data_IF_465027142221
#
_entry.id   IF_465027142221
#
_cell.length_a   1.000
_cell.length_b   1.000
_cell.length_c   1.000
_cell.angle_alpha   90.00
_cell.angle_beta   90.00
_cell.angle_gamma   90.00
#
_symmetry.space_group_name_H-M   'P 1'
#
loop_
_entity.id
_entity.type
_entity.pdbx_description
1 polymer ?
#
# COMPACT_ATOMS: atom_id res chain seq x y z
N UNK A 1 41.58 -66.09 -5.81
CA UNK A 1 41.07 -66.65 -6.89
C UNK A 1 39.95 -65.34 -7.45
N UNK A 2 40.44 -64.68 -8.48
CA UNK A 2 39.77 -63.86 -9.43
C UNK A 2 38.84 -62.91 -8.98
N UNK A 3 40.07 -61.43 -9.32
CA UNK A 3 39.77 -60.32 -10.05
C UNK A 3 38.38 -59.85 -10.35
N UNK A 4 38.59 -58.58 -9.98
CA UNK A 4 38.91 -57.10 -10.71
C UNK A 4 37.38 -56.54 -11.91
N UNK A 5 37.31 -55.93 -11.19
CA UNK A 5 36.75 -55.27 -13.15
C UNK A 5 36.40 -53.55 -12.06
N UNK A 6 37.63 -52.82 -12.70
CA UNK A 6 37.58 -51.14 -12.72
C UNK A 6 36.81 -50.60 -13.47
N UNK A 7 35.67 -49.57 -13.19
CA UNK A 7 34.68 -48.79 -14.01
C UNK A 7 35.25 -47.32 -13.49
N UNK A 8 35.39 -47.14 -14.46
CA UNK A 8 36.08 -45.66 -14.79
C UNK A 8 34.74 -44.34 -14.70
N UNK A 9 33.87 -43.92 -13.58
CA UNK A 9 33.68 -42.57 -14.10
C UNK A 9 33.72 -41.85 -14.23
N UNK A 10 33.99 -41.09 -15.50
CA UNK A 10 34.03 -39.59 -15.76
C UNK A 10 33.54 -38.49 -15.20
N UNK A 11 33.93 -37.54 -14.32
CA UNK A 11 33.31 -36.60 -13.29
C UNK A 11 33.65 -35.41 -14.70
N UNK A 12 32.75 -35.03 -15.03
CA UNK A 12 32.33 -33.73 -15.76
C UNK A 12 32.19 -32.70 -14.70
N UNK A 13 33.33 -31.52 -14.97
CA UNK A 13 33.44 -30.52 -14.06
C UNK A 13 32.67 -29.67 -15.04
N UNK A 14 31.62 -29.17 -15.01
CA UNK A 14 31.06 -28.23 -15.27
C UNK A 14 31.07 -26.76 -14.53
N UNK A 15 31.85 -26.16 -14.66
CA UNK A 15 32.32 -24.27 -14.63
C UNK A 15 31.51 -23.38 -14.50
N UNK A 16 30.29 -23.34 -13.45
CA UNK A 16 29.51 -22.09 -13.45
C UNK A 16 30.48 -20.73 -13.57
N UNK A 17 30.47 -20.35 -14.63
CA UNK A 17 30.92 -18.54 -15.11
C UNK A 17 29.89 -18.04 -13.73
N UNK A 18 29.90 -17.58 -13.06
CA UNK A 18 29.22 -16.42 -12.32
C UNK A 18 29.89 -15.33 -13.35
N UNK A 19 29.23 -14.83 -14.21
CA UNK A 19 29.60 -13.24 -14.20
C UNK A 19 29.03 -12.35 -13.34
N UNK A 20 30.22 -11.56 -12.99
CA UNK A 20 29.72 -10.05 -12.38
C UNK A 20 29.12 -9.25 -12.81
N UNK A 21 28.15 -8.86 -13.12
CA UNK A 21 27.72 -8.06 -13.15
C UNK A 21 28.20 -7.02 -12.48
N UNK A 22 28.72 -5.82 -13.31
CA UNK A 22 29.35 -4.74 -12.59
C UNK A 22 28.13 -3.64 -12.38
N UNK A 23 27.98 -3.28 -10.80
CA UNK A 23 26.79 -2.38 -10.35
C UNK A 23 27.29 -0.39 -11.14
N UNK A 24 26.12 -1.02 -12.45
CA UNK A 24 26.53 0.80 -13.36
C UNK A 24 25.46 1.07 -12.56
N UNK A 25 25.13 2.31 -12.55
CA UNK A 25 23.60 3.20 -11.99
C UNK A 25 22.33 2.55 -12.98
N UNK A 26 21.86 1.96 -11.87
CA UNK A 26 20.48 1.89 -12.23
C UNK A 26 19.45 2.89 -12.32
N UNK A 27 18.74 3.17 -13.26
CA UNK A 27 17.95 4.52 -13.43
C UNK A 27 16.20 3.67 -12.67
N UNK A 28 15.94 4.95 -12.06
CA UNK A 28 14.63 4.67 -11.20
C UNK A 28 13.62 3.50 -12.03
N UNK A 29 13.48 3.37 -13.16
CA UNK A 29 12.94 2.88 -13.79
C UNK A 29 13.33 1.06 -13.51
N UNK A 30 14.31 0.67 -13.55
CA UNK A 30 15.20 -0.03 -13.66
C UNK A 30 14.72 -1.28 -11.74
N UNK A 31 14.78 -0.34 -10.76
CA UNK A 31 14.34 -0.53 -9.97
C UNK A 31 13.19 -0.66 -9.35
N UNK A 32 11.92 0.18 -10.21
CA UNK A 32 10.49 -0.71 -10.12
C UNK A 32 10.28 -2.01 -11.11
N UNK A 33 10.49 -2.47 -11.95
CA UNK A 33 11.28 -3.63 -12.63
C UNK A 33 11.27 -4.77 -11.69
N UNK A 34 12.73 -4.87 -10.91
CA UNK A 34 12.97 -5.82 -10.06
C UNK A 34 11.51 -6.14 -9.05
N UNK A 35 10.72 -4.64 -8.33
CA UNK A 35 9.87 -5.06 -7.30
C UNK A 35 8.70 -5.93 -7.87
N UNK A 36 8.50 -5.72 -8.83
CA UNK A 36 7.07 -5.85 -9.85
C UNK A 36 7.39 -7.40 -10.01
N UNK A 37 8.14 -8.43 -10.30
CA UNK A 37 8.96 -9.65 -10.86
C UNK A 37 9.36 -10.34 -9.74
N UNK A 38 9.79 -10.23 -8.40
CA UNK A 38 10.12 -10.97 -7.38
C UNK A 38 10.13 -10.46 -5.83
N UNK A 39 9.48 -9.37 -5.48
CA UNK A 39 9.05 -8.73 -4.10
C UNK A 39 7.88 -8.91 -3.84
N UNK A 40 6.98 -8.51 -4.55
CA UNK A 40 5.54 -8.29 -4.89
C UNK A 40 5.00 -9.30 -3.87
N UNK A 41 5.46 -10.51 -3.89
CA UNK A 41 4.48 -11.94 -3.10
C UNK A 41 5.04 -11.40 -1.77
N UNK A 42 6.27 -11.24 -1.19
CA UNK A 42 6.32 -10.58 0.23
C UNK A 42 5.57 -10.06 0.80
N UNK A 43 5.74 -8.91 -0.17
CA UNK A 43 5.18 -7.29 0.90
C UNK A 43 3.57 -7.67 0.32
N UNK A 44 2.75 -8.13 -0.50
CA UNK A 44 1.26 -8.31 -0.77
C UNK A 44 0.67 -9.04 0.20
N UNK A 45 2.11 -10.37 0.70
CA UNK A 45 1.36 -11.25 1.42
C UNK A 45 1.38 -10.46 3.10
N UNK A 46 1.76 -9.39 3.31
CA UNK A 46 1.62 -8.41 4.81
C UNK A 46 0.54 -7.60 4.70
N UNK A 47 0.11 -6.72 3.54
CA UNK A 47 -0.49 -6.34 3.58
C UNK A 47 -2.34 -7.15 3.53
N UNK A 48 -2.38 -8.23 2.52
CA UNK A 48 -3.25 -8.69 2.93
C UNK A 48 -3.35 -9.55 4.00
N UNK A 49 -2.53 -9.97 4.57
CA UNK A 49 -3.24 -10.43 6.05
C UNK A 49 -3.37 -10.00 7.25
N UNK A 50 -3.40 -8.55 6.95
CA UNK A 50 -3.57 -7.41 8.11
C UNK A 50 -5.20 -6.92 7.67
N UNK A 51 -5.51 -6.85 6.49
CA UNK A 51 -7.28 -6.53 5.86
C UNK A 51 -8.05 -7.97 5.56
N UNK A 52 -7.62 -9.04 5.39
CA UNK A 52 -8.38 -10.28 5.02
C UNK A 52 -7.77 -11.37 5.92
N UNK A 53 -7.07 -11.52 6.57
CA UNK A 53 -6.22 -12.40 7.11
C UNK A 53 -5.84 -13.54 5.63
N UNK A 54 -5.87 -15.06 6.53
CA UNK A 54 -4.56 -15.36 5.26
C UNK A 54 -4.87 -16.05 4.10
N UNK A 55 -6.62 -15.65 3.84
CA UNK A 55 -6.96 -15.97 2.42
C UNK A 55 -7.07 -14.45 1.54
N UNK A 56 -6.95 -13.66 2.23
CA UNK A 56 -6.30 -12.55 1.27
C UNK A 56 -4.87 -12.09 0.83
N UNK A 57 -4.12 -13.04 1.50
CA UNK A 57 -2.70 -12.56 1.16
C UNK A 57 -2.31 -13.63 -0.01
N UNK A 58 -3.15 -14.88 -0.14
CA UNK A 58 -3.11 -15.86 -1.29
C UNK A 58 -3.46 -15.03 -2.40
N UNK A 59 -4.94 -14.10 -2.35
CA UNK A 59 -5.91 -13.44 -3.50
C UNK A 59 -4.26 -12.78 -4.03
N UNK A 60 -3.75 -12.11 -3.13
CA UNK A 60 -2.94 -10.77 -3.41
C UNK A 60 -1.64 -10.99 -4.18
N UNK A 61 -1.17 -11.93 -3.78
CA UNK A 61 0.32 -12.84 -4.78
C UNK A 61 -0.05 -12.92 -6.01
N UNK A 62 -1.62 -14.01 -6.30
CA UNK A 62 -1.77 -14.16 -7.95
C UNK A 62 -1.81 -13.19 -8.46
N UNK A 63 -2.71 -11.78 -8.09
CA UNK A 63 -2.60 -11.23 -8.96
C UNK A 63 -1.40 -9.72 -9.30
N UNK A 64 -0.42 -9.74 -8.62
CA UNK A 64 0.73 -8.97 -7.97
C UNK A 64 1.43 -9.81 -9.55
N UNK A 65 1.47 -11.23 -9.71
CA UNK A 65 2.28 -11.51 -10.67
C UNK A 65 1.57 -11.88 -12.14
N UNK A 66 0.52 -11.17 -12.51
CA UNK A 66 -0.33 -11.00 -13.57
C UNK A 66 -0.03 -9.80 -14.24
N UNK A 67 0.53 -8.65 -13.42
CA UNK A 67 0.82 -7.76 -14.26
C UNK A 67 2.05 -6.94 -15.07
N UNK A 68 2.01 -7.29 -15.69
CA UNK A 68 3.74 -7.42 -16.96
C UNK A 68 4.42 -6.10 -16.03
N UNK A 69 5.80 -6.43 -16.11
CA UNK A 69 6.63 -4.98 -15.55
C UNK A 69 5.93 -3.88 -16.17
N UNK A 70 6.38 -4.00 -17.53
CA UNK A 70 5.75 -2.32 -18.48
C UNK A 70 4.72 -2.00 -17.73
N UNK A 71 3.37 -2.29 -17.45
CA UNK A 71 2.41 -1.94 -17.03
C UNK A 71 2.64 -1.44 -15.24
N UNK A 72 3.62 -2.07 -14.88
CA UNK A 72 3.54 -1.73 -13.05
C UNK A 72 4.44 -0.65 -13.48
N UNK A 73 5.53 -0.15 -13.85
CA UNK A 73 5.88 1.01 -14.40
C UNK A 73 5.21 2.09 -14.33
N UNK A 74 4.24 1.87 -15.09
CA UNK A 74 3.26 3.37 -16.01
C UNK A 74 2.60 3.69 -14.28
N UNK A 75 2.03 2.42 -13.60
CA UNK A 75 1.01 2.46 -12.39
C UNK A 75 1.94 3.35 -11.41
N UNK A 76 3.32 2.86 -11.03
CA UNK A 76 4.03 3.67 -10.36
C UNK A 76 4.44 4.80 -10.20
N UNK A 77 4.72 5.29 -11.92
CA UNK A 77 4.66 6.81 -12.32
C UNK A 77 3.50 7.64 -12.14
N UNK A 78 2.23 6.99 -12.11
CA UNK A 78 1.11 7.86 -11.75
C UNK A 78 0.80 8.04 -10.23
N UNK A 79 1.21 7.08 -9.57
CA UNK A 79 1.27 7.19 -8.04
C UNK A 79 2.08 7.76 -7.66
N UNK A 80 3.80 7.93 -7.95
CA UNK A 80 4.20 9.10 -7.41
C UNK A 80 4.16 10.46 -8.40
N UNK A 81 3.75 10.72 -9.04
CA UNK A 81 2.70 12.06 -9.31
C UNK A 81 1.90 12.77 -8.28
N UNK A 82 0.69 11.18 -7.68
CA UNK A 82 -0.11 11.48 -6.98
C UNK A 82 0.23 12.01 -5.64
N UNK A 83 1.21 10.84 -5.23
CA UNK A 83 2.27 11.10 -4.01
C UNK A 83 2.36 12.69 -4.02
N UNK A 84 3.43 13.44 -5.25
CA UNK A 84 4.10 14.58 -4.91
C UNK A 84 3.18 15.39 -4.88
N UNK A 85 1.83 15.25 -5.04
CA UNK A 85 0.77 16.19 -5.45
C UNK A 85 0.40 16.39 -3.32
N UNK A 86 -0.13 15.17 -3.54
CA UNK A 86 -0.50 15.00 -2.07
C UNK A 86 0.12 15.63 -0.82
N UNK A 87 1.79 15.30 -1.36
CA UNK A 87 2.64 15.69 -0.15
C UNK A 87 2.82 17.05 -0.19
N UNK A 88 2.39 18.06 -1.54
CA UNK A 88 2.48 19.35 -1.67
C UNK A 88 1.05 20.08 -0.91
N UNK A 89 0.30 19.45 -1.19
CA UNK A 89 -1.13 19.76 -0.61
C UNK A 89 -1.50 19.82 0.33
N UNK A 90 -0.92 18.59 1.60
CA UNK A 90 -1.11 18.17 2.62
C UNK A 90 0.08 18.70 3.82
N UNK A 91 0.91 19.01 3.21
CA UNK A 91 2.31 19.01 4.17
C UNK A 91 2.61 18.59 5.34
N UNK A 92 2.28 18.94 6.53
CA UNK A 92 2.89 18.92 7.50
C UNK A 92 1.31 18.15 8.37
N UNK A 93 -0.06 17.90 7.74
CA UNK A 93 -0.68 17.90 8.24
C UNK A 93 -1.36 15.85 8.49
N UNK A 94 -0.22 15.70 7.01
CA UNK A 94 -0.40 14.13 7.00
C UNK A 94 0.95 13.65 6.24
N UNK A 95 1.20 12.47 7.12
CA UNK A 95 2.60 11.88 6.24
C UNK A 95 1.92 10.92 5.45
N UNK A 96 2.36 11.33 4.22
CA UNK A 96 2.42 10.98 3.21
C UNK A 96 3.48 9.67 2.61
N UNK A 97 3.54 8.39 2.36
CA UNK A 97 4.40 7.29 2.02
C UNK A 97 4.23 6.57 1.01
N UNK A 98 5.28 5.94 0.22
CA UNK A 98 5.03 4.95 -0.72
C UNK A 98 4.96 3.40 0.25
N UNK A 99 4.14 2.44 -0.62
CA UNK A 99 3.65 1.42 -0.14
C UNK A 99 3.45 0.46 -1.37
N UNK A 100 3.03 -0.71 -0.91
CA UNK A 100 2.76 -2.06 -1.97
C UNK A 100 1.25 -2.12 -1.46
N UNK A 101 0.63 -2.12 -2.56
CA UNK A 101 -0.96 -3.34 -2.41
C UNK A 101 -0.37 -4.54 -2.47
N UNK A 102 -1.86 -5.15 -2.16
CA UNK A 102 -1.95 -6.83 -2.30
C UNK A 102 -1.21 -6.84 -3.47
N UNK A 103 -1.60 -6.57 -4.93
CA UNK A 103 -1.23 -7.23 -5.91
C UNK A 103 0.31 -6.81 -6.26
N UNK A 104 1.33 -6.01 -5.27
CA UNK A 104 2.53 -5.72 -5.24
C UNK A 104 2.57 -4.48 -6.38
N UNK A 105 1.64 -3.83 -6.75
CA UNK A 105 1.85 -2.15 -7.40
C UNK A 105 2.10 -1.68 -6.34
N UNK A 106 2.37 -0.39 -6.78
CA UNK A 106 2.50 0.81 -5.71
C UNK A 106 1.40 1.13 -5.73
N UNK A 107 1.73 1.73 -4.21
CA UNK A 107 0.48 2.40 -3.27
C UNK A 107 0.81 3.35 -2.66
N UNK A 108 -0.06 4.20 -2.55
CA UNK A 108 0.43 5.69 -1.57
C UNK A 108 -0.37 5.11 -0.24
N UNK A 109 0.03 5.22 0.89
CA UNK A 109 -0.28 5.21 2.42
C UNK A 109 -0.27 6.88 3.15
N UNK A 110 -1.37 7.48 3.01
CA UNK A 110 -1.45 8.80 3.83
C UNK A 110 -2.33 8.99 5.59
N UNK A 111 -1.42 9.22 6.00
CA UNK A 111 -1.60 8.50 7.68
C UNK A 111 -2.19 10.24 8.14
N UNK A 112 -2.93 10.50 9.06
CA UNK A 112 -3.44 11.92 9.93
C UNK A 112 -3.31 11.68 11.35
N UNK A 113 -3.12 12.32 11.75
CA UNK A 113 -2.78 11.87 13.83
C UNK A 113 -4.58 12.04 14.11
N UNK A 114 -4.93 11.30 14.54
CA UNK A 114 -6.15 11.02 14.99
C UNK A 114 -6.33 12.66 16.02
N UNK A 115 -5.36 13.06 16.33
CA UNK A 115 -5.38 14.33 17.44
C UNK A 115 -6.11 15.67 16.38
N UNK A 116 -5.62 15.58 14.75
CA UNK A 116 -5.76 16.61 13.93
C UNK A 116 -7.43 16.76 13.66
N UNK A 117 -7.19 15.31 13.09
CA UNK A 117 -9.21 14.69 13.15
C UNK A 117 -10.24 14.86 13.52
N UNK A 118 -9.59 14.85 14.99
CA UNK A 118 -10.99 14.62 16.23
C UNK A 118 -10.51 14.79 17.21
N UNK A 119 -11.61 15.97 18.19
CA UNK A 119 -11.49 15.93 19.53
C UNK A 119 -11.09 14.37 20.30
N UNK A 120 -10.82 14.30 21.55
CA UNK A 120 -10.73 13.42 22.25
C UNK A 120 -11.85 12.61 22.78
N UNK A 121 -12.23 11.10 22.27
CA UNK A 121 -13.11 10.32 22.37
C UNK A 121 -14.45 10.84 21.59
N UNK A 122 -13.93 11.37 20.06
CA UNK A 122 -15.08 12.05 19.51
C UNK A 122 -14.81 11.33 17.92
N UNK A 123 -15.83 11.23 17.24
CA UNK A 123 -15.47 11.16 15.96
C UNK A 123 -16.14 12.00 14.89
N UNK A 124 -16.44 13.38 15.52
CA UNK A 124 -16.81 14.28 14.34
C UNK A 124 -15.66 14.88 14.31
N UNK A 125 -15.49 15.39 12.58
CA UNK A 125 -14.63 15.78 12.02
C UNK A 125 -14.15 17.10 12.49
N UNK A 126 -12.51 17.77 13.43
CA UNK A 126 -12.08 18.97 13.07
C UNK A 126 -13.12 20.23 12.34
N UNK A 127 -12.61 21.24 12.15
CA UNK A 127 -13.07 22.47 11.60
C UNK A 127 -11.38 22.66 10.54
N UNK A 128 -10.57 22.07 11.16
CA UNK A 128 -9.07 21.54 10.40
C UNK A 128 -9.12 20.71 9.60
N UNK A 129 -9.49 19.35 10.04
CA UNK A 129 -9.88 18.26 9.22
C UNK A 129 -10.17 18.37 8.36
N UNK A 130 -11.52 19.06 7.90
CA UNK A 130 -12.34 19.31 7.02
C UNK A 130 -11.75 19.96 5.84
N UNK A 131 -10.66 20.98 6.34
CA UNK A 131 -10.08 22.07 5.60
C UNK A 131 -8.88 20.51 5.09
N UNK A 132 -8.14 20.11 5.74
CA UNK A 132 -6.97 19.23 5.05
C UNK A 132 -7.52 18.22 4.10
N UNK A 133 -9.17 17.23 4.75
CA UNK A 133 -9.75 16.23 3.67
C UNK A 133 -10.15 17.06 2.18
N UNK A 134 -10.51 18.30 2.19
CA UNK A 134 -10.98 18.60 1.02
C UNK A 134 -9.58 18.85 0.49
N UNK A 135 -8.91 19.52 0.84
CA UNK A 135 -7.62 19.17 -0.52
C UNK A 135 -7.25 17.88 -0.57
N UNK A 136 -7.24 16.61 0.27
CA UNK A 136 -7.13 14.98 -0.02
C UNK A 136 -8.43 14.62 -0.98
N UNK A 137 -9.58 15.00 -0.91
CA UNK A 137 -10.09 15.03 -1.98
C UNK A 137 -10.54 15.79 -3.02
N UNK A 138 -9.78 16.37 -3.14
CA UNK A 138 -9.41 16.92 -4.85
C UNK A 138 -8.57 16.68 -5.19
N UNK A 139 -7.18 15.77 -4.44
CA UNK A 139 -6.07 15.08 -5.18
C UNK A 139 -6.91 13.59 -5.40
N UNK A 140 -8.43 13.25 -4.86
CA UNK A 140 -8.79 12.06 -5.24
C UNK A 140 -9.44 12.50 -6.47
N UNK A 141 -10.51 13.35 -6.68
CA UNK A 141 -10.64 13.38 -8.03
C UNK A 141 -10.53 13.69 -8.90
N UNK A 142 -9.02 14.57 -9.27
CA UNK A 142 -8.18 14.13 -10.02
C UNK A 142 -7.23 12.96 -10.68
N UNK A 143 -7.78 11.95 -9.33
CA UNK A 143 -6.69 10.54 -10.00
C UNK A 143 -8.08 9.67 -10.21
N UNK A 144 -8.65 9.74 -10.52
CA UNK A 144 -10.15 8.88 -10.91
C UNK A 144 -10.04 7.28 -10.54
N UNK A 145 -8.99 6.89 -11.45
CA UNK A 145 -8.61 5.69 -11.55
C UNK A 145 -7.75 4.95 -9.91
N UNK A 146 -8.45 4.93 -9.19
CA UNK A 146 -7.78 4.63 -7.67
C UNK A 146 -8.80 4.09 -6.99
N UNK A 147 -8.52 2.94 -5.57
CA UNK A 147 -9.58 3.36 -4.84
C UNK A 147 -8.59 3.72 -3.46
N UNK A 148 -9.86 3.80 -2.54
CA UNK A 148 -9.24 4.38 -1.34
C UNK A 148 -9.90 3.52 -0.10
N UNK A 149 -8.59 2.96 0.89
CA UNK A 149 -8.94 1.83 1.73
C UNK A 149 -8.92 2.99 3.48
N UNK A 150 -10.07 3.32 4.00
CA UNK A 150 -9.82 4.13 5.68
C UNK A 150 -9.57 2.99 6.56
N UNK A 151 -8.82 3.50 7.47
CA UNK A 151 -8.88 2.55 8.49
C UNK A 151 -8.54 3.23 9.80
N UNK A 152 -9.32 3.22 10.58
CA UNK A 152 -9.41 3.83 11.70
C UNK A 152 -9.08 2.98 13.20
N UNK A 153 -7.37 3.44 13.64
CA UNK A 153 -7.28 2.96 14.94
C UNK A 153 -7.08 3.72 15.97
N UNK A 154 -7.48 2.98 17.51
CA UNK A 154 -7.23 3.38 18.80
C UNK A 154 -6.16 2.78 19.29
N UNK A 155 -6.33 3.73 20.63
CA UNK A 155 -4.63 3.00 21.41
C UNK A 155 -5.66 1.83 22.65
N UNK A 156 -5.16 1.85 23.47
CA UNK A 156 -5.25 0.14 24.33
C UNK A 156 -5.95 1.30 25.48
N UNK A 157 -6.35 2.27 25.46
CA UNK A 157 -7.29 2.45 26.69
C UNK A 157 -8.58 2.77 26.44
N UNK A 158 -9.32 1.93 27.11
CA UNK A 158 -10.89 1.53 27.76
C UNK A 158 -11.23 -0.25 27.29
N UNK A 159 -12.55 -0.28 27.07
CA UNK A 159 -12.94 -1.62 26.47
C UNK A 159 -12.49 -1.58 25.02
N UNK A 160 -12.41 -3.43 24.60
CA UNK A 160 -12.55 -3.10 23.38
C UNK A 160 -13.98 -3.02 22.34
N UNK A 161 -14.61 -3.34 23.07
CA UNK A 161 -16.37 -2.66 22.64
C UNK A 161 -16.91 -1.55 22.09
N UNK A 162 -15.69 -0.31 22.92
CA UNK A 162 -15.85 1.12 22.95
C UNK A 162 -14.85 1.42 21.33
N UNK A 163 -13.63 0.85 21.73
CA UNK A 163 -12.99 1.09 20.62
C UNK A 163 -13.12 0.30 19.44
N UNK A 164 -13.94 -0.70 19.38
CA UNK A 164 -14.19 -1.27 17.92
C UNK A 164 -15.26 -0.45 17.31
N UNK A 165 -16.23 0.38 18.36
CA UNK A 165 -17.28 1.21 17.84
C UNK A 165 -16.49 2.93 17.29
N UNK A 166 -15.75 3.22 17.73
CA UNK A 166 -15.07 4.26 17.76
C UNK A 166 -14.20 4.59 16.98
N UNK A 167 -13.76 3.07 16.10
CA UNK A 167 -12.42 2.87 15.25
C UNK A 167 -13.10 3.05 13.85
N UNK A 168 -14.27 1.99 13.81
CA UNK A 168 -15.10 2.28 12.96
C UNK A 168 -16.09 3.75 12.35
N UNK A 169 -16.87 4.13 13.33
CA UNK A 169 -16.98 5.53 13.18
C UNK A 169 -16.03 6.88 12.46
N UNK A 170 -14.81 6.31 13.28
CA UNK A 170 -13.84 7.10 12.76
C UNK A 170 -13.54 7.35 11.54
N UNK A 171 -13.39 6.05 10.85
CA UNK A 171 -13.36 5.29 9.28
C UNK A 171 -13.77 5.76 8.78
N UNK A 172 -15.52 5.89 8.92
CA UNK A 172 -16.59 6.23 8.32
C UNK A 172 -16.85 7.18 8.29
N UNK A 173 -16.42 8.28 9.58
CA UNK A 173 -16.57 10.36 9.20
C UNK A 173 -15.96 10.75 8.12
N UNK A 174 -14.39 9.97 8.35
CA UNK A 174 -13.76 10.07 7.00
C UNK A 174 -14.60 9.59 5.77
N UNK A 175 -14.60 8.48 5.53
CA UNK A 175 -15.37 8.15 3.90
C UNK A 175 -16.43 9.32 3.53
N UNK A 176 -17.47 9.48 4.64
CA UNK A 176 -18.72 10.33 4.60
C UNK A 176 -18.12 11.61 3.93
N UNK A 177 -17.63 12.01 4.78
CA UNK A 177 -16.96 13.06 4.32
C UNK A 177 -16.23 13.56 2.85
N UNK A 178 -15.62 12.68 2.33
CA UNK A 178 -14.89 12.34 0.66
C UNK A 178 -15.81 12.26 -0.05
N UNK A 179 -17.05 11.17 -0.25
CA UNK A 179 -18.07 11.36 -0.72
C UNK A 179 -19.08 12.67 -0.52
N UNK A 180 -19.38 13.30 0.17
CA UNK A 180 -19.65 14.50 0.05
C UNK A 180 -18.94 15.99 -0.85
N UNK A 181 -17.49 15.28 -0.57
CA UNK A 181 -16.15 16.26 -1.23
C UNK A 181 -16.48 15.59 -2.71
N UNK A 182 -17.12 14.48 -3.26
CA UNK A 182 -17.49 14.24 -4.95
C UNK A 182 -16.35 13.39 -4.83
N UNK A 183 -16.01 12.75 -4.39
CA UNK A 183 -15.03 11.13 -4.51
C UNK A 183 -15.98 10.29 -4.58
N UNK A 184 -16.34 9.38 -5.64
CA UNK A 184 -17.30 8.40 -6.11
C UNK A 184 -16.93 7.50 -4.74
N UNK A 185 -18.34 6.67 -4.17
CA UNK A 185 -18.69 6.18 -3.20
C UNK A 185 -18.58 4.29 -3.42
N UNK A 186 -18.09 4.46 -4.38
CA UNK A 186 -17.66 2.71 -5.19
C UNK A 186 -15.96 2.93 -5.02
N UNK A 187 -15.62 4.24 -4.96
CA UNK A 187 -14.08 3.74 -4.88
C UNK A 187 -13.46 3.73 -3.44
N UNK A 188 -14.58 3.75 -2.38
CA UNK A 188 -14.27 4.48 -0.71
C UNK A 188 -14.64 2.99 0.01
N UNK A 189 -13.61 2.62 0.66
CA UNK A 189 -13.97 1.81 1.84
C UNK A 189 -13.18 2.53 3.45
N UNK A 190 -14.20 1.35 4.29
CA UNK A 190 -14.01 2.07 5.90
C UNK A 190 -13.83 1.52 6.27
N UNK A 191 -13.17 0.70 7.43
CA UNK A 191 -12.93 -0.43 8.28
C UNK A 191 -12.74 0.20 9.64
N UNK A 192 -13.16 0.00 11.03
CA UNK A 192 -12.44 0.31 12.11
C UNK A 192 -10.86 -1.10 12.11
N UNK A 193 -9.70 -0.52 13.06
CA UNK A 193 -8.97 -1.35 13.56
C UNK A 193 -8.60 -0.92 15.17
N UNK A 194 -9.69 -2.02 15.87
CA UNK A 194 -9.60 -1.44 17.36
C UNK A 194 -8.14 -2.01 18.41
N UNK A 195 -7.98 -1.31 19.25
CA UNK A 195 -6.74 -1.64 19.99
C UNK A 195 -5.59 -2.74 18.88
N UNK A 196 -5.40 -2.53 18.19
CA UNK A 196 -4.10 -3.29 17.07
C UNK A 196 -3.41 -2.37 16.52
N UNK A 197 -2.10 -2.85 16.01
CA UNK A 197 -1.22 -2.53 14.97
C UNK A 197 -0.22 -1.09 15.21
N UNK A 198 -0.43 -1.54 16.37
CA UNK A 198 0.35 -0.05 17.43
C UNK A 198 1.87 0.32 16.63
N UNK A 199 1.55 1.25 16.39
CA UNK A 199 2.71 1.97 15.72
C UNK A 199 3.82 2.85 17.09
N UNK A 200 3.78 2.87 17.55
CA UNK A 200 4.16 3.59 19.12
C UNK A 200 3.66 2.68 20.51
N UNK A 201 4.87 3.09 22.11
CA UNK A 201 3.90 2.56 22.74
C UNK A 201 3.22 3.11 23.90
N UNK A 202 1.73 2.15 24.20
CA UNK A 202 0.67 2.99 24.52
C UNK A 202 1.09 3.10 26.30
N UNK A 203 2.09 2.63 26.97
CA UNK A 203 2.77 3.11 27.89
C UNK A 203 2.61 4.70 28.20
N UNK A 204 3.24 5.52 27.30
CA UNK A 204 3.23 7.04 27.06
C UNK A 204 1.93 7.49 26.66
N UNK A 205 2.19 9.35 27.31
CA UNK A 205 1.17 9.62 26.40
C UNK A 205 0.95 9.74 25.17
N UNK A 206 2.42 10.07 24.49
CA UNK A 206 2.43 10.92 23.13
C UNK A 206 2.52 9.25 22.02
N UNK A 207 3.01 8.14 22.69
CA UNK A 207 2.72 7.23 21.85
C UNK A 207 1.48 6.47 21.59
N UNK A 208 0.35 6.98 22.47
CA UNK A 208 -1.03 6.51 22.58
C UNK A 208 -1.61 7.56 21.73
N UNK A 209 -1.12 8.94 21.49
CA UNK A 209 -1.63 9.63 20.13
C UNK A 209 -1.08 9.47 19.14
N UNK A 210 -0.28 8.80 19.07
CA UNK A 210 0.24 8.06 17.52
C UNK A 210 -0.33 6.91 17.03
N UNK A 211 -0.79 5.99 17.67
CA UNK A 211 -1.45 5.16 18.09
C UNK A 211 -3.09 5.78 17.56
N UNK A 212 -3.49 6.46 17.77
CA UNK A 212 -5.41 7.09 17.29
C UNK A 212 -4.57 7.91 16.29
N UNK A 213 -4.72 7.40 15.05
CA UNK A 213 -4.73 7.31 13.80
C UNK A 213 -5.59 7.14 12.54
N UNK A 214 -5.98 7.60 11.39
CA UNK A 214 -6.35 6.97 10.33
C UNK A 214 -5.21 7.17 9.49
N UNK A 215 -4.64 5.81 8.74
CA UNK A 215 -4.33 5.78 7.55
C UNK A 215 -5.41 5.48 6.33
N UNK A 216 -4.61 6.15 5.35
CA UNK A 216 -6.00 5.88 4.27
C UNK A 216 -4.68 4.89 3.13
N UNK A 217 -5.31 4.23 2.15
CA UNK A 217 -4.67 3.42 1.28
C UNK A 217 -5.28 3.88 0.26
N UNK A 218 -4.25 4.45 -0.79
CA UNK A 218 -4.67 4.52 -2.47
C UNK A 218 -3.90 3.78 -3.37
N UNK A 219 -4.69 2.84 -4.20
CA UNK A 219 -4.17 1.60 -4.95
C UNK A 219 -4.76 1.84 -6.17
N UNK A 220 -3.94 1.14 -7.17
CA UNK A 220 -4.74 1.37 -8.77
C UNK A 220 -6.21 0.85 -8.38
N UNK A 221 -7.01 1.20 -9.28
CA UNK A 221 -8.13 0.21 -9.45
C UNK A 221 -8.11 -0.50 -10.88
N UNK A 222 -9.16 -1.39 -10.80
CA UNK A 222 -8.84 -2.48 -12.18
C UNK A 222 -9.05 -1.37 -13.58
N UNK A 223 -9.63 -0.18 -13.55
CA UNK A 223 -9.25 0.49 -15.02
C UNK A 223 -7.95 1.04 -15.20
N UNK A 224 -7.20 1.45 -14.25
CA UNK A 224 -5.77 2.21 -14.21
C UNK A 224 -4.97 0.83 -14.46
N UNK A 225 -5.52 -0.42 -13.84
CA UNK A 225 -4.33 -1.42 -14.49
C UNK A 225 -4.50 -1.87 -15.64
N UNK A 226 -5.86 -1.92 -16.33
CA UNK A 226 -6.18 -2.52 -17.74
C UNK A 226 -5.41 -1.04 -18.88
N UNK A 227 -5.50 0.07 -18.45
CA UNK A 227 -4.90 1.03 -19.03
C UNK A 227 -3.26 0.86 -19.33
N UNK A 228 -2.78 0.64 -18.31
CA UNK A 228 -1.64 0.36 -18.13
C UNK A 228 -1.10 -0.91 -18.85
N UNK A 229 -1.31 -2.01 -19.03
CA UNK A 229 -1.24 -3.16 -19.78
C UNK A 229 -1.71 -3.05 -20.88
N UNK A 230 -2.83 -2.08 -21.49
CA UNK A 230 -2.71 -1.72 -22.90
C UNK A 230 -1.44 -1.09 -23.24
N UNK A 231 -1.60 -0.12 -23.19
CA UNK A 231 0.00 0.92 -23.05
C UNK A 231 1.19 0.08 -23.20
N UNK A 232 1.52 -0.59 -22.06
CA UNK A 232 2.69 -0.91 -22.05
C UNK A 232 2.81 -2.56 -23.42
N UNK A 233 1.39 -3.54 -23.53
CA UNK A 233 1.41 -3.91 -24.86
C UNK A 233 1.80 -3.00 -26.55
N UNK A 234 1.11 -1.75 -26.35
CA UNK A 234 1.14 -0.81 -27.68
C UNK A 234 2.77 -0.88 -27.85
N UNK A 235 3.28 0.25 -26.72
CA UNK A 235 5.04 0.19 -26.59
C UNK A 235 5.98 -0.84 -27.07
N UNK A 236 5.67 -1.92 -26.44
CA UNK A 236 6.52 -3.18 -26.60
C UNK A 236 6.31 -3.71 -28.65
N UNK A 237 5.31 -2.85 -29.21
CA UNK A 237 5.26 -3.81 -30.71
C UNK A 237 5.53 -2.47 -31.47
N UNK A 238 6.17 -1.45 -30.90
CA UNK A 238 6.51 -0.44 -31.94
C UNK A 238 8.27 -0.34 -31.78
#
# INVERSE_FOLDING_TARGET
MKLLKIACIAVLAGSLLVGQTSCSSMTQTGKGALIGGGGGAALGAGLGALIGGGKGAGIGSAIGAAVGAGAGALIGHKMDQQQAQLEQSLGNQAKVEKTTDQNGLQAIKVTFDGGILFNTGKYNLSPQAQTDLSRFAASLRENPDTNVQIYGFTDNTGSYAVNERLSGQRADAVLTYLANSGVSPSRLSAQGVPMADYVASNDTPEGRAQNRRVEIYISANQQMIQQAEAQAQANSRS
#
